data_IF_810946569634
#
_entry.id   IF_810946569634
#
_cell.length_a   1.000
_cell.length_b   1.000
_cell.length_c   1.000
_cell.angle_alpha   90.00
_cell.angle_beta   90.00
_cell.angle_gamma   90.00
#
_symmetry.space_group_name_H-M   'P 1'
#
loop_
_entity.id
_entity.type
_entity.pdbx_description
1 polymer ?
#
# COMPACT_ATOMS: atom_id res chain seq x y z
N UNK A 1 3.72 -3.42 -13.18
CA UNK A 1 2.17 -3.42 -13.45
C UNK A 1 1.90 -4.41 -12.58
N UNK A 2 1.86 -5.67 -13.00
CA UNK A 2 1.23 -6.89 -11.75
C UNK A 2 0.90 -5.73 -10.27
N UNK A 3 1.91 -5.71 -9.22
CA UNK A 3 1.81 -5.66 -8.20
C UNK A 3 0.86 -4.19 -8.05
N UNK A 4 0.96 -2.89 -8.56
CA UNK A 4 -0.39 -1.84 -8.93
C UNK A 4 -1.09 -2.26 -8.68
N UNK A 5 -1.36 -2.72 -9.97
CA UNK A 5 -2.85 -3.54 -10.40
C UNK A 5 -3.25 -4.15 -9.56
N UNK A 6 -3.44 -4.49 -8.84
CA UNK A 6 -3.62 -5.54 -7.49
C UNK A 6 -3.54 -4.41 -6.40
N UNK A 7 -3.16 -3.60 -5.70
CA UNK A 7 -3.10 -2.34 -5.24
C UNK A 7 -4.27 -1.62 -5.52
N UNK A 8 -4.08 -1.06 -6.60
CA UNK A 8 -5.41 -0.55 -7.38
C UNK A 8 -7.16 -1.32 -7.05
N UNK A 9 -6.59 -2.47 -7.22
CA UNK A 9 -8.11 -3.72 -6.92
C UNK A 9 -8.71 -3.50 -5.90
N UNK A 10 -7.77 -3.55 -4.58
CA UNK A 10 -7.92 -3.05 -2.86
C UNK A 10 -8.06 -1.74 -2.75
N UNK A 11 -7.89 -0.63 -3.29
CA UNK A 11 -7.52 0.81 -3.06
C UNK A 11 -8.67 1.01 -2.36
N UNK A 12 -10.21 1.06 -2.70
CA UNK A 12 -11.26 0.91 -2.23
C UNK A 12 -11.69 0.58 -0.94
N UNK A 13 -11.34 -0.51 -0.68
CA UNK A 13 -10.92 -1.12 0.58
C UNK A 13 -10.24 -0.68 2.14
N UNK A 14 -9.08 -0.09 1.47
CA UNK A 14 -8.63 1.12 2.28
C UNK A 14 -9.01 2.22 2.81
N UNK A 15 -8.43 2.36 3.99
CA UNK A 15 -8.92 3.79 4.63
C UNK A 15 -8.17 5.29 3.51
N UNK A 16 -9.51 6.21 3.98
CA UNK A 16 -9.18 7.33 3.55
C UNK A 16 -8.10 7.91 3.79
N UNK A 17 -7.02 7.75 4.99
CA UNK A 17 -5.67 8.17 5.44
C UNK A 17 -4.51 7.44 4.30
N UNK A 18 -5.05 6.28 4.46
CA UNK A 18 -4.09 5.16 3.39
C UNK A 18 -4.14 5.49 2.15
N UNK A 19 -4.88 5.91 1.73
CA UNK A 19 -5.87 6.34 0.11
C UNK A 19 -4.56 7.22 -0.03
N UNK A 20 -4.98 8.53 0.61
CA UNK A 20 -3.90 9.68 0.56
C UNK A 20 -3.03 9.63 0.74
N UNK A 21 -1.96 9.00 1.02
CA UNK A 21 -0.96 8.90 1.48
C UNK A 21 -0.13 8.40 0.43
N UNK A 22 -1.17 7.09 0.02
CA UNK A 22 -0.66 6.18 -1.16
C UNK A 22 -0.92 7.05 -2.61
N UNK A 23 -1.67 7.95 -2.67
CA UNK A 23 -1.92 8.48 -3.68
C UNK A 23 -0.86 9.96 -3.72
N UNK A 24 -0.13 9.94 -2.57
CA UNK A 24 1.19 11.55 -2.58
C UNK A 24 2.36 10.36 -2.66
N UNK A 25 2.60 9.12 -2.85
CA UNK A 25 3.13 8.41 -2.48
C UNK A 25 4.66 8.77 -3.81
N UNK A 26 5.78 8.69 -3.87
CA UNK A 26 6.72 8.90 -5.36
C UNK A 26 7.06 7.19 -5.53
N UNK A 27 6.68 7.43 -6.60
CA UNK A 27 7.07 6.30 -7.52
C UNK A 27 8.50 6.44 -8.15
N UNK A 28 9.64 5.46 -7.28
CA UNK A 28 10.96 4.88 -8.00
C UNK A 28 10.71 4.01 -9.15
N UNK A 29 12.32 4.04 -9.18
CA UNK A 29 12.20 2.53 -10.12
C UNK A 29 12.01 1.30 -10.08
N UNK A 30 12.39 1.34 -8.40
CA UNK A 30 11.77 -0.26 -7.94
C UNK A 30 10.31 -0.37 -7.24
N UNK A 31 9.66 0.66 -7.18
CA UNK A 31 8.32 0.71 -7.17
C UNK A 31 7.95 1.92 -6.21
N UNK A 32 6.60 1.69 -5.70
CA UNK A 32 5.92 3.21 -5.19
C UNK A 32 6.40 2.95 -3.68
N UNK A 33 6.65 4.18 -3.00
CA UNK A 33 7.43 3.95 -1.44
C UNK A 33 6.00 5.02 -0.78
N UNK A 34 5.43 4.36 0.15
CA UNK A 34 4.71 4.94 0.72
C UNK A 34 5.21 4.67 2.32
N UNK A 35 4.82 5.89 2.87
CA UNK A 35 4.91 6.15 4.07
C UNK A 35 3.74 5.94 5.12
N UNK A 36 3.10 5.62 5.90
CA UNK A 36 1.92 5.48 7.06
C UNK A 36 2.17 5.80 8.61
N UNK A 37 1.54 6.22 9.05
CA UNK A 37 1.44 7.00 10.27
C UNK A 37 0.94 5.87 11.23
N UNK A 38 1.18 4.62 11.86
CA UNK A 38 -0.02 4.04 11.86
C UNK A 38 -0.57 5.12 13.63
N UNK A 39 -1.99 5.53 13.51
CA UNK A 39 -2.56 6.26 14.53
C UNK A 39 -3.38 5.62 15.03
N UNK A 40 -3.85 4.52 14.50
CA UNK A 40 -5.03 3.64 14.71
C UNK A 40 -4.95 2.54 14.60
N UNK A 41 -5.98 1.15 13.99
CA UNK A 41 -6.03 -0.27 14.26
C UNK A 41 -6.40 0.20 12.52
N UNK A 42 -7.36 1.01 11.95
CA UNK A 42 -7.67 0.24 10.79
C UNK A 42 -6.35 0.79 10.10
N UNK A 43 -5.23 1.78 10.07
CA UNK A 43 -4.39 1.52 9.43
C UNK A 43 -3.14 0.45 9.33
N UNK A 44 -3.53 -0.24 10.60
CA UNK A 44 -2.73 -1.75 10.70
C UNK A 44 -3.08 -2.64 10.14
N UNK A 45 -4.76 -2.60 9.72
CA UNK A 45 -5.11 -3.78 8.87
C UNK A 45 -4.86 -3.27 7.38
N UNK A 46 -4.70 -2.19 7.09
CA UNK A 46 -4.54 -1.52 6.29
C UNK A 46 -3.07 -1.84 5.74
N UNK A 47 -2.16 -1.77 6.17
CA UNK A 47 -0.88 -2.72 5.67
C UNK A 47 -0.63 -4.29 5.87
N UNK A 48 -1.68 -4.77 6.68
CA UNK A 48 -1.61 -6.23 6.24
C UNK A 48 -2.27 -6.58 4.98
N UNK A 49 -3.29 -6.02 4.54
CA UNK A 49 -3.72 -6.29 3.24
C UNK A 49 -2.95 -5.50 2.05
N UNK A 50 -2.01 -4.55 2.19
CA UNK A 50 -0.80 -4.47 1.66
C UNK A 50 0.09 -5.23 1.32
N UNK A 51 0.73 -5.75 2.55
CA UNK A 51 1.67 -6.44 2.39
C UNK A 51 1.12 -7.44 2.13
N UNK A 52 0.53 -8.48 2.42
CA UNK A 52 -0.51 -9.65 1.22
C UNK A 52 -0.03 -9.45 0.00
N UNK A 53 -0.51 -8.50 -0.69
CA UNK A 53 0.22 -7.89 -2.24
C UNK A 53 1.67 -8.31 -2.16
N UNK A 54 2.25 -7.96 -1.75
CA UNK A 54 3.69 -7.50 -2.06
C UNK A 54 4.27 -8.96 -2.20
N UNK A 55 5.21 -8.98 -3.71
CA UNK A 55 6.19 -10.27 -4.18
C UNK A 55 7.18 -10.60 -3.17
N UNK A 56 6.90 -12.22 -2.28
CA UNK A 56 8.17 -12.44 -2.12
C UNK A 56 9.06 -12.65 -2.28
N UNK A 57 10.22 -11.58 -1.28
CA UNK A 57 11.61 -11.97 -1.83
C UNK A 57 12.39 -12.77 -2.78
N UNK A 58 12.88 -12.55 -3.56
CA UNK A 58 13.84 -13.66 -4.35
C UNK A 58 14.99 -13.49 -3.22
N UNK A 59 15.36 -14.09 -2.38
CA UNK A 59 16.43 -14.66 -2.48
C UNK A 59 17.65 -15.01 -3.02
#
# INVERSE_FOLDING_TARGET
MKERTKVETIKYSLSQQTRKEYDKATTYHDGKWLLLVIDNEEIIEDIKKLLSIKRKPKI
#
